data_IF_031019257533
#
_entry.id   IF_031019257533
#
_cell.length_a   1.000
_cell.length_b   1.000
_cell.length_c   1.000
_cell.angle_alpha   90.00
_cell.angle_beta   90.00
_cell.angle_gamma   90.00
#
_symmetry.space_group_name_H-M   'P 1'
#
loop_
_entity.id
_entity.type
_entity.pdbx_description
1 polymer ?
#
# COMPACT_ATOMS: atom_id res chain seq x y z
N UNK A 1 9.06 13.87 7.50
CA UNK A 1 7.58 14.06 7.32
C UNK A 1 7.27 12.52 7.04
N UNK A 2 6.25 12.21 8.22
CA UNK A 2 5.20 11.09 7.58
C UNK A 2 4.73 10.95 6.23
N UNK A 3 4.66 10.19 5.18
CA UNK A 3 3.78 10.43 3.99
C UNK A 3 3.11 8.84 3.93
N UNK A 4 1.56 9.71 4.08
CA UNK A 4 0.51 8.34 3.77
C UNK A 4 -0.19 8.37 2.41
N UNK A 5 -0.44 7.38 1.45
CA UNK A 5 -0.51 6.96 0.30
C UNK A 5 -1.74 6.10 0.09
N UNK A 6 -2.67 6.62 -0.68
CA UNK A 6 -4.12 5.74 -0.98
C UNK A 6 -4.56 6.59 -2.37
N UNK A 7 -5.57 5.33 -3.00
CA UNK A 7 -5.60 5.35 -4.04
C UNK A 7 -7.37 6.35 -4.30
N UNK A 8 -8.15 6.20 -3.44
CA UNK A 8 -9.41 6.96 -3.79
C UNK A 8 -9.69 7.86 -2.58
N UNK A 9 -10.60 8.59 -2.87
CA UNK A 9 -11.18 9.88 -1.94
C UNK A 9 -11.95 9.55 -0.81
N UNK A 10 -12.78 7.58 -0.93
CA UNK A 10 -12.97 7.07 0.15
C UNK A 10 -12.14 6.23 1.01
N UNK A 11 -10.84 6.57 0.72
CA UNK A 11 -9.72 5.78 1.71
C UNK A 11 -9.25 6.73 2.60
N UNK A 12 -8.96 8.07 1.25
CA UNK A 12 -8.74 9.01 2.51
C UNK A 12 -9.85 9.28 3.63
N UNK A 13 -11.01 9.74 3.12
CA UNK A 13 -12.31 10.50 4.33
C UNK A 13 -11.99 9.00 5.17
N UNK A 14 -12.02 7.64 5.17
CA UNK A 14 -11.77 7.15 6.38
C UNK A 14 -10.67 7.29 7.29
N UNK A 15 -9.95 7.70 6.53
CA UNK A 15 -8.24 8.08 7.65
C UNK A 15 -8.48 9.28 7.99
N UNK A 16 -9.29 10.33 7.26
CA UNK A 16 -9.20 11.74 7.75
C UNK A 16 -10.29 11.83 8.86
N UNK A 17 -11.40 10.85 8.66
CA UNK A 17 -12.64 11.19 10.12
C UNK A 17 -11.98 10.70 11.51
N UNK A 18 -10.72 10.39 11.43
CA UNK A 18 -10.40 9.43 12.28
C UNK A 18 -9.33 10.62 12.82
N UNK A 19 -8.80 11.51 12.23
CA UNK A 19 -7.81 12.63 12.39
C UNK A 19 -8.30 14.41 12.24
N UNK A 20 -8.40 15.02 13.44
CA UNK A 20 -9.32 16.33 13.85
C UNK A 20 -9.04 16.96 13.24
N UNK A 21 -7.44 17.24 12.81
CA UNK A 21 -6.85 18.79 12.24
C UNK A 21 -6.31 18.84 10.54
N UNK A 22 -6.81 18.80 9.78
CA UNK A 22 -6.20 18.70 8.34
C UNK A 22 -6.56 19.62 7.74
N UNK A 23 -6.07 19.94 6.41
CA UNK A 23 -6.35 21.23 5.37
C UNK A 23 -5.85 20.35 3.65
N UNK A 24 -7.07 20.75 3.41
CA UNK A 24 -6.54 20.41 1.66
C UNK A 24 -6.26 21.22 0.96
N UNK A 25 -5.01 21.08 0.38
CA UNK A 25 -4.43 21.39 -0.85
C UNK A 25 -4.12 21.00 -1.68
N UNK A 26 -4.81 21.41 -3.08
CA UNK A 26 -5.43 21.70 -4.21
C UNK A 26 -4.94 21.37 -6.22
N UNK A 27 -4.04 21.92 -5.98
CA UNK A 27 -2.77 22.49 -6.58
C UNK A 27 -2.58 21.61 -7.63
N UNK A 28 -2.44 19.85 -7.81
CA UNK A 28 -2.49 18.86 -8.46
C UNK A 28 -3.76 18.15 -8.76
N UNK A 29 -3.19 17.46 -9.85
CA UNK A 29 -4.26 16.61 -10.60
C UNK A 29 -4.67 15.44 -8.99
N UNK A 30 -3.85 15.16 -8.15
CA UNK A 30 -4.37 14.41 -6.69
C UNK A 30 -4.62 15.01 -5.53
N UNK A 31 -5.16 14.72 -4.62
CA UNK A 31 -5.32 15.47 -3.49
C UNK A 31 -4.62 15.45 -2.38
N UNK A 32 -3.82 16.51 -1.62
CA UNK A 32 -2.49 16.19 -0.77
C UNK A 32 -3.45 16.96 0.61
N UNK A 33 -3.38 16.68 1.57
CA UNK A 33 -4.30 16.89 3.01
C UNK A 33 -2.80 17.00 3.52
N UNK A 34 -2.51 17.93 4.33
CA UNK A 34 -1.95 18.48 5.56
C UNK A 34 -2.03 18.38 6.91
N UNK A 35 -1.86 17.57 7.88
CA UNK A 35 -2.21 16.73 8.78
C UNK A 35 -1.35 17.05 10.24
N UNK A 36 -1.99 18.04 11.16
CA UNK A 36 -1.49 17.77 12.35
C UNK A 36 -1.57 16.36 13.76
N UNK A 37 -0.83 15.50 13.65
CA UNK A 37 -0.89 14.77 15.00
C UNK A 37 -0.13 14.38 15.83
N UNK A 38 -0.40 14.92 17.07
CA UNK A 38 0.72 14.71 18.56
C UNK A 38 1.49 15.67 18.29
N UNK A 39 1.32 17.34 17.70
CA UNK A 39 2.28 18.23 17.27
C UNK A 39 3.39 17.78 16.30
N UNK A 40 3.11 16.67 15.55
CA UNK A 40 3.59 16.37 14.03
C UNK A 40 3.14 16.86 12.96
N UNK A 41 3.43 16.85 11.93
CA UNK A 41 2.97 17.52 10.20
C UNK A 41 3.50 15.90 9.78
N UNK A 42 1.98 15.67 9.22
CA UNK A 42 2.34 13.88 7.83
C UNK A 42 1.31 14.89 7.24
N UNK A 43 1.68 14.31 6.17
CA UNK A 43 0.60 14.39 4.59
C UNK A 43 -0.31 13.17 4.43
N UNK A 44 -0.89 13.21 4.16
CA UNK A 44 -2.03 12.00 3.09
C UNK A 44 -2.02 12.37 1.25
N UNK A 45 -2.03 11.42 0.92
CA UNK A 45 -1.96 11.57 -0.55
C UNK A 45 -2.59 10.77 -1.36
N UNK A 46 -3.89 11.34 -1.86
CA UNK A 46 -5.13 10.78 -2.40
C UNK A 46 -4.47 10.69 -3.83
N UNK A 47 -3.71 9.61 -4.59
CA UNK A 47 -2.98 9.69 -5.72
C UNK A 47 -3.83 9.04 -7.00
N UNK A 48 -4.93 8.71 -6.89
CA UNK A 48 -5.62 8.45 -8.29
C UNK A 48 -5.28 6.38 -8.36
N UNK A 49 -5.90 5.77 -8.86
CA UNK A 49 -5.83 4.21 -9.02
C UNK A 49 -5.02 4.38 -10.18
N UNK A 50 -3.79 2.93 -10.02
CA UNK A 50 -2.52 2.69 -11.17
C UNK A 50 -1.45 3.26 -10.87
N UNK A 51 -0.37 2.08 -11.57
CA UNK A 51 1.22 2.79 -10.88
C UNK A 51 1.34 3.60 -11.98
N UNK A 52 0.98 4.59 -13.10
CA UNK A 52 1.34 6.02 -13.45
C UNK A 52 0.73 7.21 -12.47
N UNK A 53 -0.43 6.98 -11.92
CA UNK A 53 -0.72 7.91 -11.07
C UNK A 53 -0.59 7.94 -9.28
N UNK A 54 0.18 6.92 -8.97
CA UNK A 54 1.08 6.82 -7.96
C UNK A 54 2.34 7.33 -7.71
N UNK A 55 2.45 7.01 -9.24
CA UNK A 55 4.90 7.11 -9.40
C UNK A 55 4.45 8.87 -9.66
N UNK A 56 4.10 9.56 -10.45
CA UNK A 56 3.39 10.89 -10.50
C UNK A 56 3.29 11.46 -8.94
N UNK A 57 2.60 11.13 -8.19
CA UNK A 57 2.32 11.81 -7.08
C UNK A 57 3.30 12.02 -6.25
N UNK A 58 4.01 10.66 -6.41
CA UNK A 58 4.99 10.04 -5.21
C UNK A 58 6.33 11.02 -5.69
N UNK A 59 6.51 11.30 -7.08
CA UNK A 59 7.49 12.32 -7.68
C UNK A 59 7.40 13.37 -7.19
N UNK A 60 6.18 14.17 -7.03
CA UNK A 60 5.93 15.76 -6.64
C UNK A 60 6.25 15.73 -5.30
N UNK A 61 5.76 14.95 -4.80
CA UNK A 61 5.41 14.66 -2.75
C UNK A 61 7.04 14.70 -2.75
N UNK A 62 8.03 13.62 -2.73
CA UNK A 62 9.28 13.50 -2.54
C UNK A 62 10.17 15.12 -2.89
N UNK A 63 9.69 15.68 -3.79
CA UNK A 63 10.48 17.19 -4.28
C UNK A 63 9.86 18.29 -3.27
N UNK A 64 8.60 18.36 -3.34
CA UNK A 64 7.85 19.37 -2.05
C UNK A 64 8.10 19.28 -0.58
N UNK A 65 7.95 18.26 -0.50
CA UNK A 65 7.68 18.18 1.31
C UNK A 65 9.24 16.78 1.73
N UNK A 66 9.84 17.29 2.86
CA UNK A 66 10.67 16.48 3.56
C UNK A 66 10.26 15.14 4.12
N UNK A 67 10.25 14.09 3.06
CA UNK A 67 9.27 12.72 3.47
C UNK A 67 10.61 12.04 4.38
N UNK A 68 9.87 11.19 5.51
CA UNK A 68 11.13 10.92 6.15
C UNK A 68 10.85 9.20 5.75
N UNK A 69 9.45 8.94 5.29
CA UNK A 69 8.88 7.48 5.42
C UNK A 69 7.28 7.38 4.38
N UNK A 70 7.61 6.16 3.75
CA UNK A 70 6.06 6.31 3.12
C UNK A 70 5.23 4.99 3.54
N UNK A 71 3.94 5.40 3.95
CA UNK A 71 2.92 4.11 3.99
C UNK A 71 1.62 4.30 3.09
N UNK A 72 1.59 3.12 2.47
CA UNK A 72 0.62 2.97 1.61
C UNK A 72 -0.72 2.19 2.31
N UNK A 73 -1.42 2.26 2.02
CA UNK A 73 -3.39 1.62 2.53
C UNK A 73 -4.05 1.50 1.84
N UNK A 74 -5.29 0.73 2.20
CA UNK A 74 -6.41 0.52 1.47
C UNK A 74 -6.45 -0.73 1.32
N UNK A 75 -6.92 -1.41 -0.18
CA UNK A 75 -7.62 -2.63 -0.08
C UNK A 75 -6.50 -3.25 -1.17
N UNK A 76 -6.80 -4.99 -1.05
CA UNK A 76 -5.98 -5.82 -1.87
C UNK A 76 -6.99 -7.51 -2.06
N UNK A 77 -6.81 -8.18 -3.40
CA UNK A 77 -6.90 -8.86 -3.33
C UNK A 77 -5.87 -9.83 -2.95
N UNK A 78 -6.35 -11.05 -2.18
CA UNK A 78 -5.64 -12.02 -1.89
C UNK A 78 -5.96 -13.64 -2.45
N UNK A 79 -4.36 -14.25 -2.85
CA UNK A 79 -4.49 -15.45 -4.24
C UNK A 79 -3.32 -16.63 -3.33
N UNK A 80 -3.23 -16.18 -2.13
CA UNK A 80 -2.36 -17.12 -1.72
C UNK A 80 -3.18 -18.53 -0.98
N UNK A 81 -2.26 -19.66 -0.66
CA UNK A 81 -3.13 -21.11 -0.40
C UNK A 81 -3.78 -21.17 1.02
N UNK A 82 -3.42 -20.15 1.73
CA UNK A 82 -3.91 -20.56 3.75
C UNK A 82 -5.16 -19.46 3.15
N UNK A 83 -6.37 -20.02 4.31
CA UNK A 83 -7.49 -19.64 4.50
C UNK A 83 -7.11 -18.47 5.09
N UNK A 84 -7.66 -17.13 4.30
CA UNK A 84 -7.61 -16.16 4.99
C UNK A 84 -9.58 -15.55 4.98
N UNK A 85 -9.79 -14.75 5.83
CA UNK A 85 -11.19 -14.08 5.58
C UNK A 85 -10.94 -12.07 5.00
N UNK A 86 -12.36 -11.96 4.49
CA UNK A 86 -12.18 -10.75 4.16
C UNK A 86 -12.15 -9.54 5.18
N UNK A 87 -11.40 -8.73 4.97
CA UNK A 87 -11.16 -7.85 6.17
C UNK A 87 -9.86 -8.49 6.91
N UNK A 88 -9.21 -9.29 6.69
CA UNK A 88 -7.87 -9.85 7.53
C UNK A 88 -6.70 -8.99 6.70
N UNK A 89 -6.00 -8.54 7.65
CA UNK A 89 -4.75 -7.29 6.80
C UNK A 89 -3.96 -8.00 6.55
N UNK A 90 -3.37 -7.26 5.37
CA UNK A 90 -2.15 -7.64 4.48
C UNK A 90 -1.08 -6.49 4.81
N UNK A 91 0.44 -6.75 5.06
CA UNK A 91 1.43 -5.97 5.76
C UNK A 91 2.09 -6.57 4.63
N UNK A 92 2.48 -5.57 3.62
CA UNK A 92 3.72 -5.90 2.72
C UNK A 92 4.85 -6.36 3.76
N UNK A 93 5.66 -7.67 3.02
CA UNK A 93 7.43 -8.15 3.26
C UNK A 93 7.99 -7.60 2.16
N UNK A 94 8.08 -7.80 1.21
CA UNK A 94 8.09 -7.08 -0.49
C UNK A 94 7.34 -6.89 -1.57
N UNK A 95 7.33 -6.10 -2.16
CA UNK A 95 6.72 -5.28 -3.39
C UNK A 95 7.32 -5.58 -4.98
N UNK A 96 6.60 -6.06 -5.26
CA UNK A 96 7.51 -6.17 -7.06
C UNK A 96 6.45 -6.03 -8.02
N UNK A 97 6.58 -5.65 -9.49
CA UNK A 97 5.38 -5.20 -10.30
C UNK A 97 5.79 -6.77 -11.52
N UNK A 98 4.83 -7.71 -11.28
CA UNK A 98 4.58 -8.85 -11.96
C UNK A 98 4.08 -8.93 -13.60
N UNK A 99 3.68 -7.35 -14.33
CA UNK A 99 3.57 -6.82 -15.70
C UNK A 99 4.66 -6.41 -16.40
N UNK A 100 5.77 -6.65 -15.63
CA UNK A 100 7.07 -6.23 -16.43
C UNK A 100 7.75 -6.93 -16.94
N UNK A 101 8.25 -6.95 -18.38
CA UNK A 101 9.10 -8.18 -19.27
C UNK A 101 9.82 -7.47 -19.72
N UNK A 102 11.67 -7.44 -19.93
CA UNK A 102 12.50 -6.91 -20.74
C UNK A 102 13.19 -7.90 -21.06
N UNK A 103 12.97 -9.24 -20.92
CA UNK A 103 13.83 -10.57 -21.22
C UNK A 103 14.87 -10.04 -22.28
N UNK A 104 13.58 -9.79 -23.54
CA UNK A 104 14.20 -9.82 -24.63
C UNK A 104 15.59 -8.92 -24.67
N UNK A 105 15.82 -8.10 -23.79
CA UNK A 105 16.50 -6.95 -23.28
C UNK A 105 17.90 -7.61 -22.25
N UNK A 106 17.88 -8.68 -22.52
CA UNK A 106 18.84 -9.12 -20.69
C UNK A 106 18.37 -9.33 -19.55
N UNK A 107 17.51 -8.50 -19.47
CA UNK A 107 16.84 -8.34 -17.73
C UNK A 107 16.25 -9.29 -17.26
N UNK A 108 16.35 -9.95 -16.02
CA UNK A 108 15.89 -10.59 -15.07
C UNK A 108 14.16 -10.59 -15.33
N UNK A 109 13.56 -11.59 -15.48
CA UNK A 109 12.22 -11.33 -15.19
C UNK A 109 11.60 -10.17 -14.01
N UNK A 110 10.87 -9.59 -14.60
CA UNK A 110 10.30 -8.21 -13.21
C UNK A 110 11.62 -7.26 -13.23
N UNK A 111 12.35 -7.56 -13.45
CA UNK A 111 13.68 -6.38 -13.59
C UNK A 111 12.99 -4.67 -13.51
N UNK A 112 13.41 -4.26 -12.98
CA UNK A 112 12.97 -2.98 -13.02
C UNK A 112 14.18 -2.24 -14.09
N UNK A 113 13.93 -1.71 -14.92
CA UNK A 113 15.56 -1.40 -16.16
C UNK A 113 16.14 -0.09 -14.85
N UNK A 114 17.13 0.41 -14.86
CA UNK A 114 17.73 1.25 -14.29
C UNK A 114 17.66 1.31 -12.64
N UNK A 115 16.94 0.15 -12.26
CA UNK A 115 17.04 -0.24 -10.64
C UNK A 115 18.35 -1.17 -10.09
N UNK A 116 18.41 -2.15 -11.42
CA UNK A 116 18.78 -3.23 -11.36
C UNK A 116 18.16 -4.89 -10.05
N UNK A 117 16.78 -3.92 -9.57
CA UNK A 117 15.78 -4.28 -8.40
C UNK A 117 15.04 -5.56 -9.39
N UNK A 118 14.31 -6.30 -8.74
CA UNK A 118 13.08 -7.15 -8.78
C UNK A 118 11.92 -6.80 -7.77
N UNK A 119 12.65 -6.95 -6.50
CA UNK A 119 11.77 -7.05 -5.54
C UNK A 119 12.24 -5.85 -4.74
N UNK A 120 11.21 -5.17 -3.94
CA UNK A 120 11.61 -3.68 -2.97
C UNK A 120 11.08 -3.96 -1.78
N UNK A 121 11.34 -4.56 -0.90
CA UNK A 121 11.52 -5.11 0.65
C UNK A 121 10.97 -3.43 1.45
N UNK A 122 10.14 -3.80 2.27
CA UNK A 122 9.94 -3.09 3.47
C UNK A 122 10.06 -2.94 4.53
N UNK A 123 10.44 -1.81 4.93
CA UNK A 123 10.98 -1.63 6.12
C UNK A 123 10.49 -2.26 7.12
N UNK A 124 11.84 -2.94 8.13
CA UNK A 124 11.45 -3.29 9.36
C UNK A 124 10.78 -2.97 10.32
N UNK A 125 11.23 -1.78 11.09
CA UNK A 125 10.33 -1.06 12.15
C UNK A 125 8.84 -0.69 11.43
N UNK A 126 8.68 -0.58 9.85
CA UNK A 126 7.38 -0.07 9.79
C UNK A 126 6.52 -1.41 10.15
N UNK A 127 6.78 -2.57 9.56
CA UNK A 127 6.25 -3.89 9.70
C UNK A 127 6.13 -4.13 11.26
N UNK A 128 6.99 -3.83 11.88
CA UNK A 128 6.66 -3.90 13.41
C UNK A 128 5.68 -2.99 14.12
N UNK A 129 5.29 -1.91 13.43
CA UNK A 129 4.27 -1.41 14.00
C UNK A 129 2.70 -1.56 13.20
N UNK A 130 3.13 -2.22 11.98
CA UNK A 130 1.85 -2.47 11.76
C UNK A 130 1.18 -4.09 12.32
N UNK A 131 2.21 -4.64 12.79
CA UNK A 131 1.86 -5.69 13.68
C UNK A 131 1.52 -5.53 14.97
N UNK A 132 1.96 -4.90 15.66
CA UNK A 132 1.62 -3.87 17.15
C UNK A 132 0.23 -3.67 17.08
N UNK A 133 0.24 -2.70 16.02
CA UNK A 133 -1.20 -1.73 15.57
C UNK A 133 -2.50 -3.27 15.16
N UNK A 134 -2.28 -3.96 14.45
CA UNK A 134 -3.02 -5.39 14.03
C UNK A 134 -3.13 -6.17 15.56
N UNK A 135 -2.12 -6.46 16.45
CA UNK A 135 -2.60 -6.49 17.66
C UNK A 135 -3.13 -6.07 18.51
N UNK A 136 -3.10 -4.78 18.78
CA UNK A 136 -3.46 -3.53 19.55
C UNK A 136 -5.17 -3.78 19.72
N UNK A 137 -5.66 -3.68 18.04
CA UNK A 137 -7.09 -3.82 17.33
C UNK A 137 -7.87 -5.05 17.29
N UNK A 138 -6.79 -6.15 17.87
CA UNK A 138 -7.25 -7.45 17.85
C UNK A 138 -7.76 -7.99 16.78
N UNK A 139 -6.71 -7.40 15.51
CA UNK A 139 -7.16 -7.74 13.83
C UNK A 139 -6.02 -8.90 13.73
N UNK A 140 -6.50 -9.54 12.66
CA UNK A 140 -5.46 -10.85 12.41
C UNK A 140 -4.37 -10.17 11.07
N UNK A 141 -3.55 -9.79 11.29
CA UNK A 141 -2.30 -8.96 10.21
C UNK A 141 -1.24 -10.48 9.76
N UNK A 142 -1.20 -10.34 8.49
CA UNK A 142 -0.19 -11.41 7.76
C UNK A 142 0.77 -10.57 6.81
N UNK A 143 1.82 -10.89 7.39
CA UNK A 143 3.37 -10.38 6.48
C UNK A 143 3.29 -11.24 5.27
N UNK A 144 3.36 -10.58 3.99
CA UNK A 144 3.30 -11.73 2.67
C UNK A 144 3.82 -10.53 1.47
N UNK A 145 4.20 -11.36 0.37
CA UNK A 145 4.53 -11.02 -0.77
C UNK A 145 3.65 -10.31 -1.70
N UNK A 146 3.50 -9.16 -2.51
CA UNK A 146 2.60 -8.42 -2.84
C UNK A 146 2.81 -8.16 -4.34
N UNK A 147 2.06 -8.73 -5.31
CA UNK A 147 2.52 -8.50 -6.61
C UNK A 147 1.55 -7.44 -7.41
N UNK A 148 2.35 -6.20 -8.03
CA UNK A 148 1.34 -5.19 -8.89
C UNK A 148 1.14 -5.20 -9.76
N UNK A 149 0.16 -4.73 -10.41
CA UNK A 149 0.03 -4.59 -12.29
C UNK A 149 -0.96 -3.85 -12.09
N UNK A 150 -1.34 -2.90 -12.98
CA UNK A 150 -2.37 -2.00 -13.72
C UNK A 150 -3.33 -3.15 -13.76
N UNK A 151 -3.89 -4.03 -13.27
CA UNK A 151 -5.08 -5.06 -13.99
C UNK A 151 -5.90 -5.36 -12.04
N UNK A 152 -7.22 -5.44 -12.62
CA UNK A 152 -8.08 -5.68 -11.90
C UNK A 152 -8.06 -7.62 -11.90
N UNK A 153 -7.60 -8.22 -10.96
CA UNK A 153 -7.46 -9.86 -11.33
C UNK A 153 -9.20 -10.46 -10.77
N UNK A 154 -9.56 -10.98 -11.92
CA UNK A 154 -10.72 -11.64 -11.89
C UNK A 154 -10.79 -13.44 -12.15
N UNK A 155 -9.97 -13.73 -11.87
CA UNK A 155 -9.94 -15.20 -12.53
C UNK A 155 -8.90 -15.94 -11.67
N UNK A 156 -9.48 -17.16 -11.40
CA UNK A 156 -9.12 -18.48 -10.64
C UNK A 156 -7.49 -19.34 -11.12
N UNK A 157 -7.56 -19.41 -12.26
CA UNK A 157 -6.67 -19.64 -13.13
C UNK A 157 -5.61 -18.86 -13.40
N UNK A 158 -5.97 -17.35 -13.21
CA UNK A 158 -4.62 -15.90 -13.76
C UNK A 158 -4.10 -16.34 -11.86
N UNK A 159 -5.18 -16.07 -10.97
CA UNK A 159 -4.90 -16.36 -9.44
C UNK A 159 -3.84 -17.72 -9.03
N UNK A 160 -4.38 -18.81 -9.19
CA UNK A 160 -3.19 -20.01 -9.08
C UNK A 160 -2.14 -19.75 -9.94
N UNK A 161 -2.16 -19.37 -11.16
CA UNK A 161 -0.63 -19.30 -12.02
C UNK A 161 0.28 -18.11 -11.21
N UNK A 162 -0.72 -16.60 -10.51
CA UNK A 162 0.41 -16.18 -10.21
C UNK A 162 1.29 -16.38 -8.85
N UNK A 163 0.57 -17.21 -7.91
CA UNK A 163 0.58 -17.61 -6.42
C UNK A 163 1.63 -18.74 -7.04
N UNK A 164 1.13 -19.82 -7.82
CA UNK A 164 2.22 -21.16 -8.16
C UNK A 164 3.66 -20.82 -8.49
N UNK A 165 3.67 -19.95 -9.88
CA UNK A 165 4.88 -19.73 -10.07
C UNK A 165 5.40 -18.71 -9.60
N UNK A 166 5.13 -17.60 -8.89
CA UNK A 166 5.55 -16.62 -8.23
C UNK A 166 5.72 -16.10 -6.90
N UNK A 167 4.91 -17.37 -6.27
CA UNK A 167 4.30 -16.84 -4.92
C UNK A 167 4.20 -15.57 -4.64
N UNK A 168 2.97 -15.02 -5.21
CA UNK A 168 2.81 -13.92 -5.00
C UNK A 168 1.07 -14.49 -3.86
N UNK A 169 1.08 -13.63 -2.67
CA UNK A 169 -0.16 -13.67 -1.65
C UNK A 169 -1.03 -12.98 -2.16
N UNK A 170 -0.59 -11.49 -2.32
CA UNK A 170 -1.17 -10.40 -2.16
C UNK A 170 -1.20 -9.62 -3.56
N UNK A 171 -2.49 -9.13 -4.08
CA UNK A 171 -2.25 -8.64 -5.40
C UNK A 171 -3.02 -7.16 -5.28
N UNK A 172 -2.51 -6.15 -6.08
CA UNK A 172 -2.88 -4.60 -5.94
C UNK A 172 -2.57 -4.30 -7.27
N UNK A 173 -2.69 -2.45 -7.26
CA UNK A 173 -2.24 -1.89 -8.53
C UNK A 173 -1.18 -0.67 -8.07
N UNK A 174 -0.69 -0.66 -7.05
CA UNK A 174 0.30 0.64 -6.55
C UNK A 174 1.12 0.21 -5.62
N UNK A 175 1.55 -0.87 -4.79
CA UNK A 175 2.32 -1.05 -3.85
C UNK A 175 3.62 -1.08 -3.99
N UNK A 176 4.19 -2.11 -5.23
CA UNK A 176 5.11 -1.87 -5.79
C UNK A 176 6.02 -0.52 -6.27
N UNK A 177 4.81 0.57 -6.90
CA UNK A 177 5.53 1.41 -7.48
C UNK A 177 5.92 2.39 -6.22
N UNK A 178 5.40 2.19 -4.85
CA UNK A 178 5.58 3.01 -3.85
C UNK A 178 6.69 2.94 -3.53
N UNK A 179 7.13 1.41 -3.06
CA UNK A 179 7.86 0.51 -2.85
C UNK A 179 9.28 1.34 -4.02
N UNK A 180 9.41 1.24 -5.50
CA UNK A 180 10.16 1.52 -6.19
C UNK A 180 10.67 2.81 -6.51
N UNK A 181 9.83 3.92 -6.18
CA UNK A 181 9.97 5.18 -6.07
C UNK A 181 10.48 5.32 -4.57
N UNK A 182 10.16 4.97 -3.51
CA UNK A 182 10.67 5.28 -2.02
C UNK A 182 12.51 4.54 -2.15
N UNK A 183 12.46 3.32 -2.83
CA UNK A 183 14.01 2.85 -3.31
C UNK A 183 14.24 3.98 -4.05
N UNK A 184 14.43 4.16 -4.79
CA UNK A 184 15.44 5.57 -5.16
C UNK A 184 15.43 6.90 -4.62
N UNK A 185 14.41 6.94 -3.74
CA UNK A 185 14.97 8.24 -2.66
C UNK A 185 15.34 7.47 -1.43
N UNK A 186 16.03 6.27 -1.13
CA UNK A 186 16.17 5.78 0.04
C UNK A 186 15.23 6.13 1.21
N UNK A 187 14.37 6.27 0.82
CA UNK A 187 13.21 5.99 2.15
C UNK A 187 12.55 4.56 2.20
N UNK A 188 12.19 4.89 3.76
CA UNK A 188 11.56 3.70 4.51
C UNK A 188 10.19 3.27 4.11
N UNK A 189 9.80 2.03 3.48
CA UNK A 189 8.46 2.45 3.17
C UNK A 189 7.90 1.31 3.70
N UNK A 190 6.27 0.66 3.58
CA UNK A 190 5.31 0.06 3.76
C UNK A 190 4.04 0.05 2.92
N UNK A 191 3.74 -1.13 2.71
CA UNK A 191 2.04 -0.96 2.85
C UNK A 191 1.24 -1.98 3.50
N UNK A 192 -0.02 -1.77 3.97
CA UNK A 192 -1.04 -1.70 4.94
C UNK A 192 -2.32 -1.88 4.17
N UNK A 193 -2.79 -3.03 3.88
CA UNK A 193 -4.14 -2.90 3.60
C UNK A 193 -4.68 -4.51 3.48
N UNK A 194 -6.29 -4.12 3.36
CA UNK A 194 -7.17 -5.32 3.83
C UNK A 194 -7.48 -5.99 2.52
N UNK A 195 -7.91 -7.12 3.04
CA UNK A 195 -8.40 -8.23 1.73
C UNK A 195 -9.84 -7.92 1.44
N UNK A 196 -10.06 -7.68 0.03
CA UNK A 196 -11.15 -7.07 0.07
C UNK A 196 -11.60 -8.43 -1.20
N UNK A 197 -10.85 -8.83 -1.64
CA UNK A 197 -11.35 -10.37 -2.99
C UNK A 197 -10.24 -11.37 -2.74
N UNK A 198 -10.86 -11.93 -3.41
CA UNK A 198 -9.73 -13.71 -3.74
C UNK A 198 -8.82 -13.96 -5.39
N UNK A 199 -9.60 -12.42 -5.95
CA UNK A 199 -8.75 -12.97 -7.28
C UNK A 199 -9.59 -13.99 -8.21
N UNK A 200 -10.11 -14.40 -7.71
CA UNK A 200 -11.57 -15.70 -8.24
C UNK A 200 -12.40 -15.22 -9.26
N UNK A 201 -13.06 -15.85 -10.07
CA UNK A 201 -13.91 -15.63 -10.81
C UNK A 201 -14.81 -14.69 -10.16
N UNK A 202 -15.22 -14.43 -9.17
CA UNK A 202 -16.31 -13.68 -8.03
C UNK A 202 -15.36 -12.47 -7.84
N UNK A 203 -14.33 -12.46 -7.65
CA UNK A 203 -13.62 -11.23 -7.68
C UNK A 203 -14.17 -9.70 -7.05
N UNK A 204 -15.10 -9.06 -8.55
CA UNK A 204 -15.44 -8.19 -8.58
C UNK A 204 -17.04 -8.11 -7.82
N UNK A 205 -17.81 -9.10 -7.70
CA UNK A 205 -18.66 -9.52 -6.68
C UNK A 205 -18.16 -9.02 -5.33
N UNK A 206 -17.07 -10.00 -4.57
CA UNK A 206 -16.44 -10.14 -3.63
C UNK A 206 -16.18 -8.73 -3.15
N UNK A 207 -15.38 -8.02 -3.75
CA UNK A 207 -14.80 -6.33 -3.88
C UNK A 207 -15.91 -5.42 -3.25
N UNK A 208 -17.35 -5.41 -4.30
CA UNK A 208 -18.21 -4.46 -4.19
C UNK A 208 -18.89 -4.89 -2.48
N UNK A 209 -18.61 -6.26 -1.90
CA UNK A 209 -19.57 -6.02 -0.77
C UNK A 209 -18.37 -5.98 0.55
N UNK A 210 -17.40 -6.56 0.22
CA UNK A 210 -15.95 -5.95 1.39
C UNK A 210 -15.63 -4.42 1.00
N UNK A 211 -15.66 -3.91 -0.09
CA UNK A 211 -14.65 -2.89 0.00
C UNK A 211 -14.93 -1.51 1.37
N UNK A 212 -16.22 -1.30 1.67
CA UNK A 212 -16.13 -0.42 2.79
C UNK A 212 -15.35 -0.94 3.83
N UNK A 213 -15.62 -2.58 4.25
CA UNK A 213 -15.12 -2.68 5.61
C UNK A 213 -13.59 -3.06 5.87
N UNK A 214 -13.00 -3.47 4.28
CA UNK A 214 -11.69 -3.80 4.38
C UNK A 214 -10.60 -2.04 4.15
N UNK A 215 -11.41 -1.23 4.01
CA UNK A 215 -10.82 0.09 4.01
C UNK A 215 -10.96 0.56 5.16
N UNK A 216 -11.90 0.74 5.79
CA UNK A 216 -12.15 0.90 7.49
C UNK A 216 -11.10 0.53 8.53
N UNK A 217 -10.89 -0.94 8.06
CA UNK A 217 -9.88 -1.61 8.90
C UNK A 217 -8.20 -1.67 8.53
N UNK A 218 -8.29 -1.45 7.18
CA UNK A 218 -7.01 -0.67 7.23
C UNK A 218 -6.64 0.27 7.31
N UNK A 219 -6.97 1.45 7.56
CA UNK A 219 -7.30 2.67 7.87
C UNK A 219 -6.97 2.41 9.46
N UNK A 220 -7.82 2.20 10.39
CA UNK A 220 -7.81 1.67 11.64
C UNK A 220 -6.33 1.18 12.09
N UNK A 221 -5.73 0.39 11.42
CA UNK A 221 -4.30 0.14 11.64
C UNK A 221 -3.49 1.38 11.42
N UNK A 222 -3.30 2.05 10.03
CA UNK A 222 -2.41 2.90 9.56
C UNK A 222 -2.69 4.58 11.29
N UNK A 223 -3.63 4.42 11.10
CA UNK A 223 -4.24 5.15 12.05
C UNK A 223 -3.66 4.77 13.73
N UNK A 224 -3.53 3.58 14.49
CA UNK A 224 -3.00 3.46 15.16
C UNK A 224 -1.46 3.36 14.96
N UNK A 225 -0.82 2.93 14.07
CA UNK A 225 0.77 3.06 13.61
C UNK A 225 0.84 4.55 13.90
N UNK A 226 0.33 5.89 13.20
CA UNK A 226 0.33 6.88 13.21
C UNK A 226 0.56 7.30 14.72
N UNK A 227 -0.40 7.27 15.80
CA UNK A 227 -0.71 7.91 16.68
C UNK A 227 0.71 7.10 17.72
N UNK A 228 0.94 5.94 17.51
CA UNK A 228 2.22 5.35 18.17
C UNK A 228 3.56 6.31 17.74
N UNK A 229 4.04 6.26 16.07
CA UNK A 229 4.79 6.73 16.15
C UNK A 229 4.97 8.21 16.22
N UNK A 230 3.68 8.97 15.93
CA UNK A 230 4.15 10.74 16.61
C UNK A 230 4.75 10.42 17.66
N UNK A 231 3.35 9.88 18.98
CA UNK A 231 3.79 10.26 20.39
C UNK A 231 5.56 9.50 20.21
N UNK A 232 5.76 8.69 19.85
CA UNK A 232 7.42 8.09 19.68
C UNK A 232 8.75 9.20 19.09
N UNK A 233 7.77 10.13 18.30
CA UNK A 233 8.77 11.23 17.77
C UNK A 233 9.23 10.27 16.08
N UNK A 234 9.00 9.09 15.92
CA UNK A 234 9.96 7.87 15.16
C UNK A 234 9.58 8.40 13.44
N UNK A 235 10.01 8.60 12.65
CA UNK A 235 10.13 9.42 11.13
C UNK A 235 9.10 10.25 11.07
N UNK A 236 9.30 11.05 12.04
CA UNK A 236 8.78 12.54 11.99
C UNK A 236 9.77 14.10 12.04
#
# INVERSE_FOLDING_TARGET
MLCIFCESKFEAQQLLAKLNDHKIVTDYLFNIYEIKLNGKEIILVQAGGGKVNFAYAMGVITEKYPITAVIGFGNCGYIGKQKKDLGDIAISDMVFQYDVDFQANHYRLFEIPGTNQVVFPSDLHLKQFALMACKYLDYKGQVGLFGTADRFINSSIISEHLNQSYRIEFIDVEAAVLGQVAYRHHLPFICVKAISHYGDDEAFQTFKQAFQAANERSSDVVYTMLEAMTRKGVYC
#
